data_IF_821710992503
#
_entry.id   IF_821710992503
#
_cell.length_a   1.000
_cell.length_b   1.000
_cell.length_c   1.000
_cell.angle_alpha   90.00
_cell.angle_beta   90.00
_cell.angle_gamma   90.00
#
_symmetry.space_group_name_H-M   'P 1'
#
loop_
_entity.id
_entity.type
_entity.pdbx_description
1 polymer ?
#
# COMPACT_ATOMS: atom_id res chain seq x y z
N UNK A 1 -17.89 9.55 -13.62
CA UNK A 1 -16.26 9.04 -14.60
C UNK A 1 -16.03 8.92 -16.02
N UNK A 2 -14.95 9.66 -16.54
CA UNK A 2 -14.63 8.93 -17.83
C UNK A 2 -12.95 8.13 -17.44
N UNK A 3 -13.86 7.02 -17.36
CA UNK A 3 -12.09 5.62 -16.77
C UNK A 3 -11.81 5.63 -18.49
N UNK A 4 -10.50 5.75 -19.20
CA UNK A 4 -9.40 5.63 -17.75
C UNK A 4 -9.24 6.90 -18.02
N UNK A 5 -9.15 8.05 -18.38
CA UNK A 5 -8.40 9.33 -18.86
C UNK A 5 -7.92 9.86 -17.42
N UNK A 6 -9.29 10.05 -16.79
CA UNK A 6 -8.99 10.61 -15.44
C UNK A 6 -7.92 10.26 -14.66
N UNK A 7 -7.59 8.37 -14.74
CA UNK A 7 -6.16 8.18 -13.98
C UNK A 7 -4.87 8.39 -14.73
N UNK A 8 -4.89 8.44 -16.47
CA UNK A 8 -4.04 9.11 -17.08
C UNK A 8 -3.59 10.41 -16.62
N UNK A 9 -4.32 11.23 -17.06
CA UNK A 9 -4.17 12.76 -16.44
C UNK A 9 -3.40 13.03 -14.88
N UNK A 10 -4.05 12.14 -14.04
CA UNK A 10 -3.32 12.27 -12.26
C UNK A 10 -1.86 11.50 -12.29
N UNK A 11 -1.77 10.65 -13.08
CA UNK A 11 -0.79 10.56 -13.20
C UNK A 11 0.66 11.11 -14.37
N UNK A 12 -0.10 11.58 -14.92
CA UNK A 12 1.00 12.60 -15.99
C UNK A 12 1.28 14.11 -14.74
N UNK A 13 0.05 14.80 -14.59
CA UNK A 13 0.43 15.93 -14.28
C UNK A 13 0.59 16.13 -12.36
N UNK A 14 -0.53 14.84 -11.73
CA UNK A 14 -0.22 15.47 -10.00
C UNK A 14 0.74 14.60 -9.49
N UNK A 15 1.06 13.20 -9.55
CA UNK A 15 1.67 12.09 -9.14
C UNK A 15 3.67 13.15 -9.06
N UNK A 16 3.84 13.93 -9.96
CA UNK A 16 5.24 14.34 -9.95
C UNK A 16 5.64 15.20 -9.05
N UNK A 17 4.49 16.08 -8.81
CA UNK A 17 4.42 17.09 -7.81
C UNK A 17 4.43 16.64 -6.57
N UNK A 18 3.48 15.42 -6.16
CA UNK A 18 3.31 14.75 -4.73
C UNK A 18 4.44 14.49 -4.60
N UNK A 19 5.66 13.37 -5.82
CA UNK A 19 6.05 13.01 -5.31
C UNK A 19 8.20 13.89 -5.23
N UNK A 20 7.95 15.19 -5.69
CA UNK A 20 8.64 16.06 -5.44
C UNK A 20 8.49 17.18 -4.20
N UNK A 21 7.67 17.03 -3.77
CA UNK A 21 6.93 17.53 -2.15
C UNK A 21 7.42 16.13 -1.06
N UNK A 22 7.59 15.04 -1.70
CA UNK A 22 7.33 13.71 -0.57
C UNK A 22 6.48 12.86 0.18
N UNK A 23 5.38 13.65 -0.51
CA UNK A 23 3.81 13.20 -0.46
C UNK A 23 3.11 12.03 -1.09
N UNK A 24 4.36 11.41 -2.15
CA UNK A 24 3.71 9.96 -2.75
C UNK A 24 5.15 9.17 -3.27
N UNK A 25 4.77 8.26 -3.10
CA UNK A 25 6.10 7.52 -3.22
C UNK A 25 6.77 7.25 -4.81
N UNK A 26 8.06 7.02 -4.92
CA UNK A 26 8.46 7.16 -6.15
C UNK A 26 8.65 5.42 -6.34
N UNK A 27 8.92 4.46 -5.67
CA UNK A 27 8.96 3.13 -5.35
C UNK A 27 8.09 2.32 -4.81
N UNK A 28 8.08 0.81 -5.12
CA UNK A 28 7.10 -0.18 -4.19
C UNK A 28 8.38 -0.86 -3.50
N UNK A 29 7.84 -0.81 -2.29
CA UNK A 29 8.76 -1.60 -0.96
C UNK A 29 8.71 -3.04 -1.03
N UNK A 30 9.31 -3.81 -0.68
CA UNK A 30 8.86 -5.34 -0.79
C UNK A 30 8.43 -5.57 0.00
N UNK A 31 7.97 -7.09 0.20
CA UNK A 31 6.93 -7.52 1.02
C UNK A 31 5.36 -6.87 0.38
N UNK A 32 4.16 -7.71 1.13
CA UNK A 32 2.58 -8.17 0.98
C UNK A 32 2.28 -6.37 1.07
N UNK A 33 1.25 -6.41 0.40
CA UNK A 33 0.22 -5.21 0.49
C UNK A 33 0.30 -4.46 1.90
N UNK A 34 -0.23 -5.48 2.84
CA UNK A 34 -0.20 -5.29 4.36
C UNK A 34 1.11 -4.85 4.63
N UNK A 35 2.23 -5.45 4.71
CA UNK A 35 3.64 -4.58 4.85
C UNK A 35 4.05 -3.22 4.88
N UNK A 36 3.21 -2.89 3.17
CA UNK A 36 3.72 -2.05 2.51
C UNK A 36 2.71 -0.82 3.05
N UNK A 37 1.43 -1.19 3.39
CA UNK A 37 0.39 -0.02 4.18
C UNK A 37 0.55 -0.11 5.89
N UNK A 38 1.07 -0.90 6.61
CA UNK A 38 1.85 -0.58 7.93
C UNK A 38 2.78 -0.59 8.75
N UNK A 39 3.88 -1.08 7.63
CA UNK A 39 5.34 -1.57 8.42
C UNK A 39 5.33 -2.76 9.19
N UNK A 40 4.31 -3.62 9.54
CA UNK A 40 4.54 -4.51 10.28
C UNK A 40 4.46 -6.07 9.91
N UNK A 41 5.10 -5.79 8.90
CA UNK A 41 5.41 -7.55 8.10
C UNK A 41 4.36 -7.81 7.43
N UNK A 42 4.43 -9.33 7.20
CA UNK A 42 3.59 -9.80 6.52
C UNK A 42 2.05 -10.40 6.81
N UNK A 43 2.27 -10.37 7.96
CA UNK A 43 1.20 -10.81 8.96
C UNK A 43 0.53 -10.50 9.41
N UNK A 44 -0.53 -10.46 9.96
CA UNK A 44 -1.69 -9.73 10.91
C UNK A 44 -0.68 -9.63 12.36
N UNK A 45 -0.59 -8.46 13.41
CA UNK A 45 -0.21 -8.49 14.35
C UNK A 45 -0.89 -9.02 15.31
N UNK A 46 -0.51 -9.32 16.74
CA UNK A 46 -1.35 -10.05 17.65
C UNK A 46 -2.33 -9.64 18.34
N UNK A 47 -2.33 -8.19 18.27
CA UNK A 47 -3.58 -7.40 18.21
C UNK A 47 -4.82 -7.36 17.64
N UNK A 48 -4.64 -7.82 16.52
CA UNK A 48 -5.84 -7.70 15.33
C UNK A 48 -6.72 -9.10 15.58
N UNK A 49 -7.81 -8.94 16.10
CA UNK A 49 -8.19 -10.34 16.04
C UNK A 49 -7.96 -11.30 15.22
N UNK A 50 -8.47 -10.93 14.13
CA UNK A 50 -8.15 -11.78 12.89
C UNK A 50 -5.99 -13.10 13.08
N UNK A 51 -5.52 -12.60 14.32
CA UNK A 51 -4.66 -13.12 14.46
C UNK A 51 -4.58 -14.52 15.33
N UNK A 52 -5.88 -14.60 15.96
CA UNK A 52 -6.28 -15.39 17.01
C UNK A 52 -6.49 -16.83 16.20
N UNK A 53 -7.27 -16.97 15.02
CA UNK A 53 -7.47 -18.34 13.72
C UNK A 53 -6.35 -17.97 13.50
N UNK A 54 -5.18 -17.67 13.49
CA UNK A 54 -4.15 -18.40 12.76
C UNK A 54 -4.01 -19.77 13.49
N UNK A 55 -4.69 -21.06 13.12
CA UNK A 55 -3.89 -22.02 13.06
C UNK A 55 -2.18 -22.84 12.72
N UNK A 56 -1.51 -22.70 13.49
CA UNK A 56 -0.17 -23.05 13.66
C UNK A 56 -0.52 -24.14 12.60
N UNK A 57 0.63 -24.63 11.47
CA UNK A 57 0.67 -25.88 11.36
C UNK A 57 1.24 -26.71 11.83
N UNK A 58 0.19 -28.09 12.41
CA UNK A 58 0.29 -29.20 13.11
C UNK A 58 1.36 -29.79 12.39
#
# INVERSE_FOLDING_TARGET
AVTPESYEDFIEFVVPELQSRGAYKTSYGDGSLRHRLFGEGNRLPARHAGSRYRHSER
#
